data_IF_825072389902
#
_entry.id   IF_825072389902
#
_cell.length_a   1.000
_cell.length_b   1.000
_cell.length_c   1.000
_cell.angle_alpha   90.00
_cell.angle_beta   90.00
_cell.angle_gamma   90.00
#
_symmetry.space_group_name_H-M   'P 1'
#
loop_
_entity.id
_entity.type
_entity.pdbx_description
1 polymer ?
#
# COMPACT_ATOMS: atom_id res chain seq x y z
N UNK A 1 0.40 -8.33 20.05
CA UNK A 1 0.82 -7.91 19.38
C UNK A 1 2.27 -8.69 19.68
N UNK A 2 3.18 -9.64 18.27
CA UNK A 2 4.19 -9.88 18.39
C UNK A 2 5.09 -8.79 17.31
N UNK A 3 5.66 -8.01 17.78
CA UNK A 3 6.23 -6.64 16.20
C UNK A 3 8.00 -7.20 16.25
N UNK A 4 7.95 -7.38 15.00
CA UNK A 4 9.40 -8.13 14.58
C UNK A 4 10.41 -7.05 13.71
N UNK A 5 11.31 -6.70 13.93
CA UNK A 5 12.63 -6.65 12.64
C UNK A 5 12.72 -7.61 12.45
N UNK A 6 12.96 -7.36 10.88
CA UNK A 6 13.03 -8.59 10.16
C UNK A 6 13.95 -8.29 8.40
N UNK A 7 15.49 -8.80 9.13
CA UNK A 7 16.56 -8.62 8.04
C UNK A 7 16.03 -9.74 6.69
N UNK A 8 16.01 -9.84 5.14
CA UNK A 8 15.88 -11.10 4.57
C UNK A 8 16.55 -10.64 3.27
N UNK A 9 16.93 -11.62 2.75
CA UNK A 9 17.62 -11.47 1.62
C UNK A 9 16.47 -11.48 0.60
N UNK A 10 16.51 -10.19 -0.75
CA UNK A 10 15.47 -10.40 -1.65
C UNK A 10 16.66 -11.09 -2.95
N UNK A 11 16.27 -11.98 -3.69
CA UNK A 11 16.90 -12.55 -4.67
C UNK A 11 16.51 -11.32 -5.93
N UNK A 12 15.87 -10.75 -6.12
CA UNK A 12 15.14 -10.04 -7.17
C UNK A 12 16.36 -8.49 -7.33
N UNK A 13 16.35 -8.23 -5.22
CA UNK A 13 17.37 -7.12 -5.63
C UNK A 13 18.70 -7.28 -5.33
N UNK A 14 18.97 -8.81 -5.10
CA UNK A 14 20.44 -9.46 -4.53
C UNK A 14 21.15 -8.78 -3.82
N UNK A 15 20.46 -8.47 -2.32
CA UNK A 15 20.89 -7.69 -1.18
C UNK A 15 19.72 -7.87 -0.62
N UNK A 16 20.53 -7.32 1.06
CA UNK A 16 19.37 -7.97 1.98
C UNK A 16 18.74 -6.64 2.16
N UNK A 17 17.51 -6.84 3.17
CA UNK A 17 15.96 -5.59 2.99
C UNK A 17 15.73 -5.90 4.16
N UNK A 18 15.21 -4.75 4.85
CA UNK A 18 14.22 -4.69 6.03
C UNK A 18 13.13 -4.49 5.55
N UNK A 19 12.08 -5.05 6.79
CA UNK A 19 11.05 -4.84 7.76
C UNK A 19 10.65 -4.96 8.32
N UNK A 20 9.78 -4.49 8.67
CA UNK A 20 8.96 -4.24 10.23
C UNK A 20 6.97 -5.42 9.91
N UNK A 21 7.29 -6.47 10.93
CA UNK A 21 6.06 -6.98 10.99
C UNK A 21 5.48 -7.36 12.58
N UNK A 22 4.21 -6.80 12.50
CA UNK A 22 3.23 -7.04 13.24
C UNK A 22 2.25 -8.09 13.34
N UNK A 23 2.39 -9.08 13.86
CA UNK A 23 1.93 -10.53 14.00
C UNK A 23 0.65 -10.12 15.08
N UNK A 24 -0.69 -10.59 14.67
CA UNK A 24 -1.44 -11.01 15.41
C UNK A 24 -1.02 -12.19 16.87
N UNK A 25 -1.64 -12.04 18.23
CA UNK A 25 -1.37 -12.47 19.35
C UNK A 25 -2.67 -12.54 20.30
N UNK A 26 -3.17 -13.27 20.62
CA UNK A 26 -4.03 -13.26 21.69
C UNK A 26 -3.53 -13.23 22.80
N UNK A 27 -4.30 -11.63 23.72
CA UNK A 27 -3.29 -11.38 24.89
C UNK A 27 -4.99 -11.16 25.80
N UNK A 28 -4.45 -11.42 27.05
CA UNK A 28 -5.39 -11.48 28.07
C UNK A 28 -4.80 -10.64 29.15
N UNK A 29 -5.70 -9.50 29.68
CA UNK A 29 -4.77 -8.53 30.92
C UNK A 29 -4.13 -7.83 30.78
N UNK A 30 -3.96 -7.49 29.03
CA UNK A 30 -2.96 -6.56 28.57
C UNK A 30 -3.69 -4.82 29.37
N UNK A 31 -3.29 -3.77 29.83
CA UNK A 31 -4.24 -2.82 30.24
C UNK A 31 -4.03 -2.05 28.44
N UNK A 32 -5.33 -1.56 28.66
CA UNK A 32 -5.46 -0.33 28.04
C UNK A 32 -5.31 -1.14 26.03
N UNK A 33 -5.00 -3.02 26.06
CA UNK A 33 -5.24 -3.01 24.66
C UNK A 33 -5.72 -4.41 24.46
N UNK A 34 -6.88 -4.84 23.73
CA UNK A 34 -7.08 -6.32 23.72
C UNK A 34 -6.49 -6.56 21.92
N UNK A 35 -5.73 -7.84 22.26
CA UNK A 35 -4.87 -8.56 20.75
C UNK A 35 -5.94 -9.62 20.69
N UNK A 36 -6.49 -9.84 19.22
CA UNK A 36 -7.18 -10.99 18.88
C UNK A 36 -6.45 -11.73 17.84
N UNK A 37 -6.72 -13.17 18.32
CA UNK A 37 -6.05 -14.37 17.35
C UNK A 37 -6.69 -15.39 16.86
N UNK A 38 -8.12 -14.70 16.70
CA UNK A 38 -9.24 -15.82 16.57
C UNK A 38 -9.54 -16.81 15.25
N UNK A 39 -7.76 -16.36 14.24
CA UNK A 39 -8.08 -17.52 12.78
C UNK A 39 -7.18 -18.15 12.70
N UNK A 40 -7.24 -19.11 11.76
CA UNK A 40 -6.50 -19.93 11.37
C UNK A 40 -5.21 -19.60 10.94
N UNK A 41 -5.50 -18.65 9.47
CA UNK A 41 -4.53 -17.95 8.54
C UNK A 41 -5.30 -16.50 8.95
N UNK A 42 -3.87 -15.40 9.21
CA UNK A 42 -3.96 -14.20 9.15
C UNK A 42 -4.50 -13.52 7.90
N UNK A 43 -5.34 -13.07 8.11
CA UNK A 43 -5.21 -11.62 6.59
C UNK A 43 -3.96 -10.65 7.02
N UNK A 44 -3.44 -10.20 5.76
CA UNK A 44 -2.27 -9.45 6.17
C UNK A 44 -2.41 -8.42 4.78
N UNK A 45 -2.17 -7.21 5.47
CA UNK A 45 -1.88 -5.50 5.04
C UNK A 45 -0.21 -5.83 4.71
N UNK A 46 -0.01 -4.97 3.99
CA UNK A 46 1.53 -4.83 2.77
C UNK A 46 0.80 -2.81 3.36
N UNK A 47 1.52 -2.00 4.04
CA UNK A 47 1.53 -1.06 4.64
C UNK A 47 2.42 0.03 4.08
N UNK A 48 2.53 0.39 3.17
CA UNK A 48 3.79 1.71 2.56
C UNK A 48 4.06 2.56 3.18
N UNK A 49 5.62 3.15 3.16
CA UNK A 49 5.84 4.68 3.32
C UNK A 49 5.98 5.32 2.37
N UNK A 50 6.08 6.48 2.78
CA UNK A 50 6.06 7.94 1.56
C UNK A 50 7.14 7.88 1.08
N UNK A 51 7.49 9.09 0.54
CA UNK A 51 9.16 9.44 0.09
C UNK A 51 9.72 10.25 1.36
N UNK A 52 10.97 9.37 1.56
CA UNK A 52 11.70 9.84 2.02
C UNK A 52 11.76 9.09 3.99
N UNK A 53 10.93 8.26 3.58
CA UNK A 53 10.50 7.31 5.09
C UNK A 53 11.09 5.85 4.82
N UNK A 54 10.57 5.06 5.61
CA UNK A 54 10.94 3.10 5.58
C UNK A 54 10.07 2.84 6.51
N UNK A 55 10.55 1.23 6.69
CA UNK A 55 9.92 0.75 7.17
C UNK A 55 9.46 0.78 8.65
N UNK A 56 10.06 1.66 9.28
CA UNK A 56 9.35 2.07 10.98
C UNK A 56 9.10 3.16 10.91
N UNK A 57 8.65 3.61 9.74
CA UNK A 57 8.10 5.32 9.95
C UNK A 57 6.33 4.66 10.25
N UNK A 58 5.51 4.26 10.03
CA UNK A 58 4.32 3.89 10.01
C UNK A 58 4.33 3.70 11.86
N UNK A 59 4.83 2.94 12.79
CA UNK A 59 5.27 2.70 14.12
C UNK A 59 5.78 4.16 14.57
N UNK A 60 6.45 4.84 14.22
CA UNK A 60 6.85 5.85 14.52
C UNK A 60 6.02 7.48 14.45
N UNK A 61 4.69 7.35 14.00
CA UNK A 61 4.50 7.97 13.63
C UNK A 61 2.70 7.87 13.80
N UNK A 62 2.67 6.54 14.26
CA UNK A 62 0.98 6.10 14.43
C UNK A 62 0.73 5.04 15.58
N UNK A 63 -0.22 5.07 15.90
CA UNK A 63 -0.74 3.66 17.01
C UNK A 63 -0.73 2.88 16.08
N UNK A 64 -0.49 2.11 14.88
CA UNK A 64 -0.58 1.08 13.81
C UNK A 64 -0.47 -0.37 15.01
N UNK A 65 0.72 -0.26 15.74
CA UNK A 65 0.30 -1.83 16.46
C UNK A 65 -0.74 -2.19 17.13
N UNK A 66 -1.09 -1.20 18.07
CA UNK A 66 -2.59 -1.19 18.46
C UNK A 66 -3.78 -1.55 17.60
N UNK A 67 -3.86 -0.34 16.70
CA UNK A 67 -4.93 -0.81 15.59
C UNK A 67 -4.79 -2.00 15.10
N UNK A 68 -4.06 -2.32 14.72
CA UNK A 68 -3.97 -3.91 13.97
C UNK A 68 -4.17 -4.94 14.80
N UNK A 69 -3.85 -4.76 16.62
CA UNK A 69 -4.27 -6.00 17.73
C UNK A 69 -5.79 -6.26 17.58
N UNK A 70 -6.48 -4.73 17.42
CA UNK A 70 -7.81 -4.66 17.64
C UNK A 70 -8.53 -5.30 16.48
N UNK A 71 -7.90 -5.62 15.59
CA UNK A 71 -8.33 -6.12 14.27
C UNK A 71 -8.27 -7.57 13.74
N UNK A 72 -6.92 -8.03 14.41
CA UNK A 72 -6.13 -9.45 14.52
C UNK A 72 -5.75 -9.39 12.96
N UNK A 73 -5.71 -8.68 12.12
CA UNK A 73 -4.58 -8.47 11.35
C UNK A 73 -3.40 -8.39 11.46
N UNK A 74 -2.59 -9.50 10.31
CA UNK A 74 -0.75 -9.06 10.46
C UNK A 74 -0.52 -7.49 9.37
N UNK A 75 0.46 -6.62 9.92
CA UNK A 75 1.28 -5.95 9.12
C UNK A 75 2.26 -6.00 8.90
N UNK A 76 2.86 -5.94 7.32
CA UNK A 76 3.84 -5.83 6.94
C UNK A 76 4.32 -4.48 6.13
N UNK A 77 5.17 -4.13 7.08
CA UNK A 77 5.98 -2.51 6.38
C UNK A 77 7.53 -2.53 5.67
N UNK A 78 7.68 -2.90 4.42
CA UNK A 78 8.85 -2.98 3.91
C UNK A 78 9.12 -1.37 3.66
N UNK A 79 10.54 -1.64 3.03
CA UNK A 79 11.49 -0.52 2.87
C UNK A 79 11.40 -0.50 1.25
N UNK A 80 11.31 0.51 0.50
CA UNK A 80 11.70 1.06 -0.62
C UNK A 80 12.28 1.87 -1.08
N UNK A 81 13.09 2.95 0.25
CA UNK A 81 13.36 4.06 -0.01
C UNK A 81 12.79 5.03 -0.89
N UNK A 82 13.54 6.06 -2.28
CA UNK A 82 13.07 6.26 -3.02
C UNK A 82 12.46 5.75 -4.54
N UNK A 83 12.22 4.77 -4.28
CA UNK A 83 12.07 3.78 -5.58
C UNK A 83 10.49 3.73 -6.34
N UNK A 84 9.90 4.27 -5.58
CA UNK A 84 8.14 4.17 -5.88
C UNK A 84 7.43 3.45 -6.57
N UNK A 85 8.13 2.26 -5.18
CA UNK A 85 7.72 1.17 -5.28
C UNK A 85 7.19 0.44 -6.85
N UNK A 86 8.27 0.74 -7.69
CA UNK A 86 8.54 0.48 -9.57
C UNK A 86 9.73 -0.06 -9.96
N UNK A 87 9.76 -1.25 -10.44
CA UNK A 87 10.78 -1.36 -11.44
C UNK A 87 11.87 -0.17 -12.05
N UNK A 88 12.59 0.01 -11.27
CA UNK A 88 13.30 1.69 -11.59
C UNK A 88 13.92 1.78 -12.78
N UNK A 89 13.81 2.26 -14.05
CA UNK A 89 13.97 2.16 -15.50
C UNK A 89 15.25 2.65 -15.48
N UNK A 90 16.12 2.85 -14.21
CA UNK A 90 17.69 2.96 -14.09
C UNK A 90 17.94 2.74 -12.20
N UNK A 91 17.80 1.46 -11.59
CA UNK A 91 17.86 1.17 -10.78
C UNK A 91 17.13 -0.16 -10.40
N UNK A 92 16.92 -0.71 -8.94
CA UNK A 92 16.28 -1.80 -8.42
C UNK A 92 14.97 -1.85 -8.90
N UNK A 93 14.87 -3.29 -8.96
CA UNK A 93 12.87 -3.75 -8.90
C UNK A 93 12.05 -3.47 -8.54
N UNK A 94 11.83 -2.74 -7.52
CA UNK A 94 11.18 -2.50 -6.30
C UNK A 94 9.69 -3.11 -6.12
N UNK A 95 9.35 -3.19 -7.49
CA UNK A 95 8.05 -3.37 -7.22
C UNK A 95 7.92 -4.82 -7.97
N UNK A 96 8.65 -5.26 -8.51
CA UNK A 96 9.08 -6.77 -8.47
C UNK A 96 9.31 -7.54 -7.02
N UNK A 97 10.08 -6.93 -6.36
CA UNK A 97 10.43 -7.49 -4.91
C UNK A 97 9.44 -7.43 -3.74
N UNK A 98 8.26 -5.77 -3.77
CA UNK A 98 7.70 -5.88 -2.58
C UNK A 98 6.34 -6.33 -2.73
N UNK A 99 5.65 -6.02 -4.38
CA UNK A 99 4.53 -6.68 -4.92
C UNK A 99 4.29 -8.46 -4.65
N UNK A 100 5.76 -8.56 -5.35
CA UNK A 100 5.70 -10.12 -6.28
C UNK A 100 6.40 -10.94 -5.04
N UNK A 101 7.92 -10.49 -4.68
CA UNK A 101 8.67 -11.35 -3.93
C UNK A 101 8.08 -11.60 -2.53
N UNK A 102 8.07 -10.54 -1.99
CA UNK A 102 7.52 -10.14 -0.35
C UNK A 102 6.70 -10.94 -0.23
N UNK A 103 5.43 -11.13 -0.64
CA UNK A 103 4.50 -11.94 0.01
C UNK A 103 5.00 -13.40 -0.10
N UNK A 104 5.68 -13.75 -0.77
CA UNK A 104 6.03 -14.88 -0.80
C UNK A 104 6.95 -15.27 0.52
N UNK A 105 7.93 -14.53 0.63
CA UNK A 105 9.08 -14.57 1.65
C UNK A 105 8.26 -14.68 2.92
N UNK A 106 7.57 -13.79 3.15
CA UNK A 106 6.51 -13.47 4.14
C UNK A 106 5.78 -15.05 4.54
N UNK A 107 4.86 -15.28 3.79
CA UNK A 107 4.32 -16.71 3.79
C UNK A 107 5.49 -17.65 4.28
N UNK A 108 6.53 -17.96 3.85
CA UNK A 108 7.43 -18.38 4.08
C UNK A 108 7.88 -18.73 5.41
N UNK A 109 8.47 -17.22 6.14
CA UNK A 109 8.65 -16.89 7.25
C UNK A 109 7.58 -17.20 8.24
N UNK A 110 6.29 -16.24 8.00
CA UNK A 110 5.23 -16.47 9.38
C UNK A 110 4.22 -17.34 8.00
N UNK A 111 4.16 -18.49 8.68
CA UNK A 111 2.97 -20.03 7.84
C UNK A 111 1.56 -19.84 8.04
N UNK A 112 1.33 -18.80 8.98
CA UNK A 112 -0.48 -18.31 9.49
C UNK A 112 -0.42 -17.11 8.42
N UNK A 113 0.44 -16.82 7.94
CA UNK A 113 -0.21 -15.36 6.82
C UNK A 113 -0.96 -16.34 5.98
N UNK A 114 -2.40 -15.73 5.45
CA UNK A 114 -2.73 -16.65 4.01
C UNK A 114 -2.36 -16.23 2.80
N UNK A 115 -2.53 -17.18 2.24
CA UNK A 115 -2.09 -17.12 0.87
C UNK A 115 -3.25 -16.93 -0.13
N UNK A 116 -4.41 -16.87 0.19
CA UNK A 116 -5.60 -16.22 -0.16
C UNK A 116 -5.64 -14.49 -0.98
N UNK A 117 -5.84 -14.75 -1.97
CA UNK A 117 -6.11 -13.19 -2.78
C UNK A 117 -7.08 -12.56 -1.41
N UNK A 118 -7.88 -12.71 -1.30
CA UNK A 118 -9.04 -12.09 -0.47
C UNK A 118 -8.51 -11.38 1.43
N UNK A 119 -7.41 -12.74 1.09
CA UNK A 119 -7.14 -11.61 2.60
C UNK A 119 -5.56 -11.10 2.34
N UNK A 120 -5.38 -10.49 1.43
CA UNK A 120 -4.22 -9.71 0.85
C UNK A 120 -4.36 -8.91 0.57
N UNK A 121 -3.98 -7.28 0.97
CA UNK A 121 -4.37 -6.40 1.06
C UNK A 121 -2.75 -5.20 1.04
N UNK A 122 -3.20 -3.86 0.05
CA UNK A 122 -2.33 -2.89 0.05
C UNK A 122 -2.50 -1.77 0.91
N UNK A 123 -1.76 -0.75 1.40
CA UNK A 123 -2.23 0.39 1.80
C UNK A 123 -1.31 1.43 1.97
N UNK A 124 -1.34 2.32 1.65
CA UNK A 124 -0.04 3.20 2.29
C UNK A 124 -0.75 5.02 1.78
N UNK A 125 0.12 5.57 2.24
CA UNK A 125 0.48 7.40 2.29
C UNK A 125 1.37 8.06 0.91
N UNK A 126 1.12 8.84 0.66
CA UNK A 126 1.72 9.88 -0.89
C UNK A 126 2.23 8.71 -1.49
N UNK A 127 3.31 8.63 -2.25
CA UNK A 127 4.40 7.33 -2.91
C UNK A 127 3.94 6.66 -2.83
N UNK A 128 3.64 5.84 -0.81
CA UNK A 128 3.08 4.71 -0.92
C UNK A 128 1.70 4.25 -1.36
N UNK A 129 0.75 5.15 -1.39
CA UNK A 129 -0.68 5.63 -2.08
C UNK A 129 -0.50 5.04 -3.50
N UNK A 130 0.32 5.73 -4.17
CA UNK A 130 0.84 5.84 -5.44
C UNK A 130 1.27 3.95 -5.56
N UNK A 131 1.95 3.47 -4.25
CA UNK A 131 2.42 1.57 -4.49
C UNK A 131 1.59 0.95 -4.23
N UNK A 132 0.28 1.65 -3.01
CA UNK A 132 -0.83 0.89 -2.98
C UNK A 132 -2.18 0.39 -3.92
N UNK A 133 -1.94 1.41 -4.87
CA UNK A 133 -2.73 1.19 -6.00
C UNK A 133 -2.02 0.57 -6.80
N UNK A 134 -0.86 0.61 -7.29
CA UNK A 134 -0.04 -0.43 -8.19
C UNK A 134 -0.13 -1.13 -8.32
N UNK A 135 -0.02 -1.90 -6.85
CA UNK A 135 -0.11 -3.30 -6.54
C UNK A 135 -1.42 -4.34 -6.75
N UNK A 136 -2.49 -3.31 -6.34
CA UNK A 136 -3.83 -3.95 -6.88
C UNK A 136 -4.09 -4.00 -8.01
N UNK A 137 -3.71 -3.14 -9.10
CA UNK A 137 -3.68 -2.53 -10.24
C UNK A 137 -2.85 -3.60 -11.27
N UNK A 138 -1.61 -4.47 -11.40
CA UNK A 138 -0.83 -4.79 -11.59
C UNK A 138 -0.42 -6.15 -11.12
N UNK A 139 -0.72 -6.14 -9.99
CA UNK A 139 -0.77 -7.60 -9.28
C UNK A 139 -2.24 -7.81 -8.67
N UNK A 140 -3.42 -7.91 -9.35
CA UNK A 140 -4.67 -8.01 -8.98
C UNK A 140 -4.88 -9.63 -8.72
N UNK A 141 -4.02 -10.52 -8.74
CA UNK A 141 -4.22 -11.78 -8.38
C UNK A 141 -3.56 -12.40 -7.17
N UNK A 142 -3.25 -10.99 -6.48
CA UNK A 142 -2.32 -11.28 -5.18
C UNK A 142 -2.94 -10.53 -4.30
N UNK A 143 -4.00 -8.94 -4.60
CA UNK A 143 -4.24 -7.85 -3.50
C UNK A 143 -5.80 -7.93 -3.93
N UNK A 144 -6.32 -8.20 -2.73
CA UNK A 144 -7.91 -8.01 -3.11
C UNK A 144 -8.41 -6.63 -2.73
N UNK A 145 -7.89 -6.07 -1.83
CA UNK A 145 -8.18 -4.90 -1.61
C UNK A 145 -7.30 -3.72 -1.51
N UNK A 146 -7.32 -2.56 -1.95
CA UNK A 146 -6.41 -1.86 -1.48
C UNK A 146 -6.67 -0.05 -1.69
N UNK A 147 -5.68 0.59 0.08
CA UNK A 147 -6.09 2.12 -0.04
C UNK A 147 -4.73 2.53 -0.26
N UNK A 148 -5.48 3.94 -0.43
CA UNK A 148 -4.77 5.08 -0.92
C UNK A 148 -4.78 6.15 -0.12
N UNK A 149 -3.78 6.82 0.84
CA UNK A 149 -4.22 8.11 1.66
C UNK A 149 -2.93 8.96 0.71
N UNK A 150 -3.61 10.32 0.52
CA UNK A 150 -3.06 11.22 0.04
C UNK A 150 -1.68 10.96 -1.16
N UNK A 151 -2.39 9.96 -2.39
CA UNK A 151 -1.45 8.85 -2.77
C UNK A 151 -0.94 10.06 -3.73
N UNK A 152 -0.06 9.96 -4.41
CA UNK A 152 0.67 10.65 -5.89
C UNK A 152 0.17 9.55 -6.90
N UNK A 153 -1.63 9.46 -6.78
CA UNK A 153 -2.47 8.40 -8.27
C UNK A 153 -2.07 8.90 -9.53
N UNK A 154 -1.70 10.64 -9.91
CA UNK A 154 -1.69 10.83 -10.91
C UNK A 154 -0.64 11.12 -11.48
N UNK A 155 0.45 10.19 -11.76
CA UNK A 155 1.56 10.77 -12.36
C UNK A 155 2.16 11.89 -13.41
N UNK A 156 1.55 12.01 -14.17
CA UNK A 156 1.38 12.51 -15.26
C UNK A 156 0.95 14.04 -15.34
N UNK A 157 -0.37 14.24 -14.77
CA UNK A 157 -0.70 15.57 -14.25
C UNK A 157 0.35 16.12 -12.78
N UNK A 158 0.87 15.16 -11.98
CA UNK A 158 1.78 15.78 -11.12
C UNK A 158 3.16 16.09 -12.15
N UNK A 159 3.86 15.38 -13.13
CA UNK A 159 4.60 15.66 -13.48
C UNK A 159 6.48 15.38 -13.27
N UNK A 160 7.32 15.74 -13.90
CA UNK A 160 9.15 15.76 -13.07
C UNK A 160 8.60 17.38 -13.08
N UNK A 161 9.17 17.29 -11.64
CA UNK A 161 9.51 18.69 -11.29
C UNK A 161 10.90 18.59 -10.59
N UNK A 162 11.78 19.90 -10.51
CA UNK A 162 13.11 20.05 -10.32
C UNK A 162 14.20 19.19 -10.30
N UNK A 163 14.28 17.66 -9.51
CA UNK A 163 15.71 16.77 -10.39
C UNK A 163 14.88 16.27 -11.76
N UNK A 164 14.60 16.16 -12.48
CA UNK A 164 14.45 15.39 -14.29
C UNK A 164 14.98 13.91 -13.68
N UNK A 165 16.79 14.05 -13.11
CA UNK A 165 17.51 12.94 -13.76
C UNK A 165 17.04 11.85 -12.43
N UNK A 166 16.40 12.40 -11.60
CA UNK A 166 15.86 11.66 -10.47
C UNK A 166 14.54 10.70 -11.12
N UNK A 167 13.92 11.64 -11.45
CA UNK A 167 12.65 10.98 -12.17
C UNK A 167 12.78 10.05 -13.40
N UNK A 168 12.71 10.17 -14.04
CA UNK A 168 14.14 9.71 -15.19
C UNK A 168 14.72 8.04 -14.71
N UNK A 169 14.90 8.28 -13.82
CA UNK A 169 15.91 7.01 -13.70
C UNK A 169 14.88 5.77 -12.40
N UNK A 170 13.74 6.72 -12.43
CA UNK A 170 12.67 5.64 -11.70
C UNK A 170 11.87 5.67 -12.68
N UNK A 171 11.21 6.10 -13.41
CA UNK A 171 9.81 6.45 -14.20
C UNK A 171 10.33 6.32 -15.97
N UNK A 172 11.45 6.44 -16.14
CA UNK A 172 11.89 6.44 -17.42
C UNK A 172 11.61 8.13 -18.31
N UNK A 173 11.90 8.25 -19.37
CA UNK A 173 11.66 9.60 -19.87
C UNK A 173 10.12 10.48 -19.29
N UNK A 174 9.90 11.31 -19.46
CA UNK A 174 8.53 11.44 -19.33
C UNK A 174 7.24 11.23 -20.16
N UNK A 175 7.76 12.04 -21.44
CA UNK A 175 6.85 11.49 -22.92
C UNK A 175 6.81 10.05 -23.23
N UNK A 176 7.52 9.47 -22.07
CA UNK A 176 7.08 7.56 -22.27
C UNK A 176 5.84 6.94 -20.62
N UNK A 177 6.17 8.08 -20.24
CA UNK A 177 5.51 7.65 -19.29
C UNK A 177 3.61 7.59 -19.09
N UNK A 178 2.73 8.12 -19.59
CA UNK A 178 1.26 7.51 -20.21
C UNK A 178 1.52 6.55 -21.40
N UNK A 179 0.79 5.58 -21.07
CA UNK A 179 0.33 4.32 -20.93
C UNK A 179 1.68 2.84 -20.51
N UNK A 180 2.12 3.61 -19.90
CA UNK A 180 3.59 2.78 -19.32
C UNK A 180 2.75 1.84 -18.58
N UNK A 181 3.90 0.78 -17.73
CA UNK A 181 3.59 -0.26 -16.84
C UNK A 181 3.11 0.67 -15.26
N UNK A 182 3.52 2.08 -15.10
CA UNK A 182 4.19 2.81 -14.10
C UNK A 182 2.37 4.21 -14.02
N UNK A 183 1.77 3.77 -15.84
CA UNK A 183 0.85 4.57 -15.38
C UNK A 183 -0.59 4.07 -14.79
N UNK A 184 -1.06 4.30 -13.45
CA UNK A 184 -2.20 3.59 -12.72
C UNK A 184 -3.43 3.70 -13.43
N UNK A 185 -3.81 4.91 -14.71
CA UNK A 185 -4.84 5.17 -15.73
C UNK A 185 -4.78 3.97 -16.52
N UNK A 186 -3.81 4.23 -17.29
CA UNK A 186 -4.17 2.80 -17.81
C UNK A 186 -3.84 1.83 -17.40
N UNK A 187 -2.84 1.71 -16.02
CA UNK A 187 -3.07 -0.12 -15.59
C UNK A 187 -4.60 -0.04 -15.06
N UNK A 188 -5.60 0.85 -14.63
CA UNK A 188 -7.31 0.79 -14.20
C UNK A 188 -7.80 0.27 -15.85
N UNK A 189 -7.70 1.00 -16.28
CA UNK A 189 -8.20 1.16 -18.05
C UNK A 189 -7.87 -0.49 -18.72
N UNK A 190 -6.78 -1.37 -18.59
CA UNK A 190 -6.35 -2.54 -18.96
C UNK A 190 -7.23 -3.71 -18.57
N UNK A 191 -7.34 -3.39 -17.09
CA UNK A 191 -7.69 -4.41 -16.11
C UNK A 191 -9.43 -4.01 -16.06
N UNK A 192 -9.62 -3.23 -16.72
CA UNK A 192 -11.41 -2.93 -16.33
C UNK A 192 -12.48 -4.36 -16.79
N UNK A 193 -12.30 -5.20 -17.59
CA UNK A 193 -12.97 -6.33 -17.85
C UNK A 193 -12.71 -7.51 -17.24
N UNK A 194 -11.51 -7.62 -16.05
CA UNK A 194 -11.51 -8.63 -15.54
C UNK A 194 -11.83 -8.86 -14.04
N UNK A 195 -12.15 -10.23 -13.98
CA UNK A 195 -13.17 -10.27 -12.97
C UNK A 195 -12.56 -10.22 -12.04
N UNK A 196 -10.99 -10.39 -11.21
CA UNK A 196 -10.14 -10.08 -10.37
C UNK A 196 -9.52 -8.58 -10.12
N UNK A 197 -10.85 -7.87 -10.33
CA UNK A 197 -10.19 -6.30 -9.88
C UNK A 197 -9.83 -5.63 -8.19
N UNK A 198 -9.49 -5.33 -8.00
CA UNK A 198 -9.65 -4.80 -6.52
C UNK A 198 -10.59 -4.10 -5.89
N UNK A 199 -10.61 -4.17 -4.74
CA UNK A 199 -12.21 -2.80 -4.18
C UNK A 199 -10.39 -2.02 -3.70
N UNK A 200 -10.80 -0.55 -3.81
CA UNK A 200 -10.37 0.49 -3.83
C UNK A 200 -10.70 1.87 -2.73
N UNK A 201 -10.25 1.86 -2.24
CA UNK A 201 -9.98 3.19 -1.15
C UNK A 201 -9.22 3.99 -1.35
N UNK A 202 -9.96 5.06 -1.57
CA UNK A 202 -8.85 6.34 -1.40
C UNK A 202 -9.40 7.45 -0.18
N UNK A 203 -8.27 8.30 0.17
CA UNK A 203 -8.58 9.68 0.65
C UNK A 203 -7.81 10.43 0.33
N UNK A 204 -7.94 11.48 0.80
CA UNK A 204 -6.96 12.72 0.38
C UNK A 204 -7.50 13.99 1.02
N UNK A 205 -6.58 15.07 1.95
CA UNK A 205 -7.41 16.02 2.10
C UNK A 205 -7.55 17.37 1.07
N UNK A 206 -8.13 18.01 1.36
CA UNK A 206 -8.90 19.05 0.83
C UNK A 206 -7.77 20.16 0.31
N UNK A 207 -6.69 20.52 1.13
CA UNK A 207 -5.81 21.11 1.20
C UNK A 207 -4.16 20.83 0.69
N UNK A 208 -4.64 19.48 0.00
CA UNK A 208 -3.47 18.31 -0.20
C UNK A 208 -3.12 18.74 -1.13
N UNK A 209 -1.65 18.77 -1.79
CA UNK A 209 -1.17 19.61 -3.10
C UNK A 209 -1.70 18.24 -4.29
N UNK A 210 -1.67 17.41 -3.99
CA UNK A 210 -2.18 15.87 -4.62
C UNK A 210 -4.00 15.68 -4.81
N UNK A 211 -4.24 16.76 -4.11
CA UNK A 211 -5.82 16.67 -4.19
C UNK A 211 -6.30 16.20 -5.90
N UNK A 212 -6.01 17.10 -6.66
CA UNK A 212 -6.08 17.21 -8.20
C UNK A 212 -6.21 16.14 -8.97
N UNK A 213 -4.94 15.67 -8.45
CA UNK A 213 -4.55 14.09 -8.80
C UNK A 213 -5.10 12.82 -8.68
N UNK A 214 -5.74 12.57 -7.40
CA UNK A 214 -6.57 12.11 -6.62
C UNK A 214 -8.11 11.99 -6.93
N UNK A 215 -8.56 13.37 -7.32
CA UNK A 215 -9.76 13.67 -8.24
C UNK A 215 -9.97 12.47 -9.64
N UNK A 216 -8.95 12.75 -10.38
CA UNK A 216 -8.94 12.60 -11.72
C UNK A 216 -8.49 10.86 -11.26
N UNK A 217 -7.95 10.43 -10.46
CA UNK A 217 -7.91 9.28 -10.49
C UNK A 217 -9.22 8.33 -9.83
N UNK A 218 -9.90 8.93 -9.06
CA UNK A 218 -11.45 8.67 -8.52
C UNK A 218 -12.38 8.53 -10.07
N UNK A 219 -12.60 9.50 -10.99
CA UNK A 219 -13.22 9.80 -11.85
C UNK A 219 -13.02 8.72 -13.06
N UNK A 220 -11.66 8.50 -12.95
CA UNK A 220 -11.65 7.40 -14.09
C UNK A 220 -11.85 6.28 -13.29
N UNK A 221 -11.96 5.52 -12.20
CA UNK A 221 -12.25 4.40 -11.42
C UNK A 221 -13.67 4.44 -11.47
N UNK A 222 -14.04 5.22 -11.07
CA UNK A 222 -15.78 5.50 -11.27
C UNK A 222 -16.14 5.32 -12.75
N UNK A 223 -15.87 6.01 -13.64
CA UNK A 223 -16.30 5.76 -15.07
C UNK A 223 -15.66 4.61 -15.42
N UNK A 224 -14.66 3.59 -14.95
CA UNK A 224 -14.54 2.01 -15.46
C UNK A 224 -15.30 0.84 -14.71
N UNK A 225 -15.74 1.32 -13.49
CA UNK A 225 -16.78 1.02 -12.81
C UNK A 225 -16.12 -0.28 -11.87
N UNK A 226 -15.08 0.54 -11.18
CA UNK A 226 -14.50 0.12 -10.22
C UNK A 226 -15.35 0.02 -9.04
N UNK A 227 -15.05 -0.77 -7.83
CA UNK A 227 -15.24 -1.44 -6.32
C UNK A 227 -14.62 0.21 -5.68
N UNK A 228 -15.20 1.58 -5.63
CA UNK A 228 -14.64 2.46 -4.95
C UNK A 228 -15.26 3.48 -3.88
N UNK A 229 -14.29 3.21 -2.83
CA UNK A 229 -14.81 4.74 -1.60
C UNK A 229 -13.50 5.32 -1.78
N UNK A 230 -14.61 6.60 -2.12
CA UNK A 230 -13.76 7.95 -1.98
C UNK A 230 -14.23 8.71 -1.03
N UNK A 231 -13.19 9.14 -0.30
CA UNK A 231 -13.72 10.22 0.88
C UNK A 231 -12.61 11.52 0.70
N UNK A 232 -13.18 12.34 1.13
CA UNK A 232 -12.58 14.41 1.52
C UNK A 232 -12.91 14.49 2.92
N UNK A 233 -11.42 15.45 4.00
CA UNK A 233 -12.06 15.96 4.43
C UNK A 233 -11.09 17.07 4.76
N UNK A 234 -11.44 18.11 5.20
CA UNK A 234 -10.09 19.53 5.85
C UNK A 234 -8.89 18.35 6.12
N UNK A 235 -7.95 19.09 6.04
CA UNK A 235 -6.44 18.50 6.08
C UNK A 235 -5.65 18.83 4.78
N UNK A 236 -4.44 18.25 5.16
CA UNK A 236 -2.86 19.03 4.15
C UNK A 236 -2.90 17.36 3.82
N UNK A 237 -0.98 17.40 3.23
CA UNK A 237 -0.40 16.13 3.47
C UNK A 237 0.49 15.85 5.08
N UNK A 238 -0.13 15.66 5.80
CA UNK A 238 0.71 14.95 7.22
C UNK A 238 -0.16 14.10 7.65
N UNK A 239 0.80 13.63 8.74
CA UNK A 239 0.63 12.81 9.45
C UNK A 239 -0.09 12.39 10.01
N UNK A 240 -1.03 13.25 11.44
CA UNK A 240 -1.99 13.66 11.48
C UNK A 240 -3.20 12.98 11.46
N UNK A 241 -3.43 13.04 10.09
CA UNK A 241 -4.51 12.84 9.24
C UNK A 241 -4.10 11.16 9.10
N UNK A 242 -2.98 10.74 8.11
CA UNK A 242 -2.91 9.63 8.12
C UNK A 242 -3.18 8.87 9.28
N UNK A 243 -2.73 9.00 10.14
CA UNK A 243 -3.09 8.23 11.69
C UNK A 243 -4.67 8.24 11.64
N UNK A 244 -5.13 9.00 11.68
CA UNK A 244 -6.59 9.18 11.86
C UNK A 244 -7.28 7.94 10.66
N UNK A 245 -6.48 8.19 9.51
CA UNK A 245 -7.46 7.45 8.35
C UNK A 245 -6.76 6.44 8.33
N UNK A 246 -6.10 5.34 8.82
CA UNK A 246 -5.36 4.56 8.87
C UNK A 246 -6.09 3.36 9.43
N UNK A 247 -7.01 3.83 10.47
CA UNK A 247 -8.09 3.04 11.12
C UNK A 247 -9.10 2.71 10.14
N UNK A 248 -9.46 4.16 9.74
CA UNK A 248 -10.92 3.88 8.85
C UNK A 248 -10.38 3.04 7.97
N UNK A 249 -9.25 2.78 6.99
CA UNK A 249 -8.86 1.77 6.13
C UNK A 249 -8.60 0.55 7.02
N UNK A 250 -8.18 0.01 8.20
CA UNK A 250 -8.42 -1.27 8.73
C UNK A 250 -9.73 -1.76 9.39
N UNK A 251 -10.61 -0.76 9.12
CA UNK A 251 -12.23 -1.27 9.38
C UNK A 251 -12.70 -2.02 8.14
N UNK A 252 -12.61 -0.95 6.87
CA UNK A 252 -12.79 -1.42 5.69
C UNK A 252 -12.33 -2.52 5.30
N UNK A 253 -10.86 -2.82 5.72
CA UNK A 253 -10.29 -4.09 5.46
C UNK A 253 -10.73 -5.04 6.14
N UNK A 254 -11.02 -5.09 7.32
CA UNK A 254 -11.30 -6.13 7.75
C UNK A 254 -12.88 -7.06 8.08
N UNK A 255 -13.72 -5.47 7.50
CA UNK A 255 -15.28 -6.22 7.35
C UNK A 255 -15.47 -7.28 6.47
N UNK A 256 -16.43 -7.75 7.00
CA UNK A 256 -16.95 -8.97 6.27
C UNK A 256 -17.74 -8.87 5.42
N UNK A 257 -17.42 -8.44 4.04
CA UNK A 257 -18.53 -8.53 2.84
C UNK A 257 -19.63 -9.22 3.21
N UNK A 258 -21.00 -9.35 3.64
CA UNK A 258 -22.10 -9.70 3.48
C UNK A 258 -22.04 -10.62 2.02
N UNK A 259 -21.99 -12.04 2.04
CA UNK A 259 -21.77 -12.80 1.04
C UNK A 259 -22.80 -13.11 0.21
#
# INVERSE_FOLDING_TARGET
>A
MALLHVDYHSCVLDCDMQMDVILPEQTTGQIGMEGHDNSEKWKTLYLLHGMSDDHTIWQRRTSIERYAAEKGIAVVMPTTRLGWYTDMAKGPKYFTATAIELPQICRRLFPRMSDRREDTYAAGLSMGGYGALKFGLRAPQIYSRVASLSGAADMIAHGYYENITYWESIFGPYDQLAGSFNDLMAAATELKDSPIRPDVYMWCGTEDGLLQGNHNMRDHLQALGYSLIYEESAGDHEWKYWDEKIQTVLDWLTDEKEA
#
